data_IF_643413608719
#
_entry.id   IF_643413608719
#
_cell.length_a   1.000
_cell.length_b   1.000
_cell.length_c   1.000
_cell.angle_alpha   90.00
_cell.angle_beta   90.00
_cell.angle_gamma   90.00
#
_symmetry.space_group_name_H-M   'P 1'
#
loop_
_entity.id
_entity.type
_entity.pdbx_description
1 polymer ?
#
# COMPACT_ATOMS: atom_id res chain seq x y z
N UNK A 1 -8.55 6.31 -27.05
CA UNK A 1 -9.66 6.35 -25.76
C UNK A 1 -8.63 6.78 -24.68
N UNK A 2 -8.39 7.49 -24.21
CA UNK A 2 -7.84 8.30 -23.44
C UNK A 2 -8.26 7.24 -21.77
N UNK A 3 -7.87 5.99 -21.40
CA UNK A 3 -8.27 5.58 -19.93
C UNK A 3 -8.62 6.47 -18.82
N UNK A 4 -9.87 6.65 -18.48
CA UNK A 4 -9.97 7.49 -17.64
C UNK A 4 -9.43 7.14 -16.27
N UNK A 5 -8.45 8.25 -15.66
CA UNK A 5 -7.30 7.58 -14.81
C UNK A 5 -8.04 7.44 -13.59
N UNK A 6 -8.99 6.49 -12.94
CA UNK A 6 -9.64 6.89 -11.83
C UNK A 6 -8.62 6.97 -10.64
N UNK A 7 -8.40 7.73 -10.16
CA UNK A 7 -7.71 8.63 -9.01
C UNK A 7 -9.01 7.78 -7.91
N UNK A 8 -8.11 7.88 -6.25
CA UNK A 8 -8.86 7.47 -5.54
C UNK A 8 -8.00 8.80 -4.60
N UNK A 9 -8.25 8.84 -3.30
CA UNK A 9 -7.75 9.95 -2.19
C UNK A 9 -7.11 8.88 -1.06
N UNK A 10 -5.74 9.32 -0.72
CA UNK A 10 -5.33 8.55 0.23
C UNK A 10 -6.24 8.40 1.67
N UNK A 11 -5.71 7.14 2.06
CA UNK A 11 -6.81 6.70 3.60
C UNK A 11 -6.17 7.21 4.24
N UNK A 12 -5.00 7.95 4.70
CA UNK A 12 -4.86 8.72 5.80
C UNK A 12 -5.07 9.88 5.92
N UNK A 13 -5.58 10.03 6.97
CA UNK A 13 -6.62 11.37 7.91
C UNK A 13 -5.97 12.22 7.59
N UNK A 14 -6.64 13.04 7.07
CA UNK A 14 -6.45 14.80 6.76
C UNK A 14 -5.47 14.77 5.26
N UNK A 15 -4.66 13.40 4.84
CA UNK A 15 -4.04 13.47 3.40
C UNK A 15 -5.45 13.16 1.94
N UNK A 16 -4.96 14.89 1.53
CA UNK A 16 -5.45 15.00 0.10
C UNK A 16 -4.47 14.88 -1.44
N UNK A 17 -3.76 13.66 -0.88
CA UNK A 17 -3.20 13.01 -2.35
C UNK A 17 -4.08 12.02 -2.98
N UNK A 18 -3.81 11.93 -4.27
CA UNK A 18 -4.50 11.21 -5.04
C UNK A 18 -3.79 10.00 -5.31
N UNK A 19 -4.16 8.84 -5.17
CA UNK A 19 -3.69 7.50 -5.80
C UNK A 19 -3.92 6.81 -6.69
N UNK A 20 -3.87 5.96 -7.19
CA UNK A 20 -4.46 5.04 -8.60
C UNK A 20 -4.96 3.99 -7.97
N UNK A 21 -6.32 3.48 -9.12
CA UNK A 21 -7.34 2.42 -8.29
C UNK A 21 -5.86 1.31 -7.76
N UNK A 22 -6.81 0.63 -6.55
CA UNK A 22 -6.13 -0.52 -6.03
C UNK A 22 -5.12 -0.12 -4.96
N UNK A 23 -4.77 0.96 -4.73
CA UNK A 23 -3.47 1.76 -3.71
C UNK A 23 -5.12 1.91 -2.57
N UNK A 24 -4.58 1.95 -1.35
CA UNK A 24 -4.66 2.60 -0.18
C UNK A 24 -4.32 3.27 0.32
N UNK A 25 -2.93 3.69 0.07
CA UNK A 25 -2.07 4.93 0.69
C UNK A 25 -0.78 5.80 -0.42
N UNK A 26 -0.92 6.84 -0.03
CA UNK A 26 0.23 7.31 -1.40
C UNK A 26 1.54 6.99 -0.66
N UNK A 27 2.06 7.27 -1.44
CA UNK A 27 3.81 6.18 -1.10
C UNK A 27 4.54 6.96 0.22
N UNK A 28 4.58 8.21 0.56
CA UNK A 28 4.89 8.52 1.96
C UNK A 28 4.31 8.12 3.20
N UNK A 29 2.65 8.08 3.42
CA UNK A 29 1.89 7.24 4.03
C UNK A 29 2.51 6.02 4.05
N UNK A 30 2.36 4.90 3.31
CA UNK A 30 2.83 3.61 2.62
C UNK A 30 4.18 3.02 3.51
N UNK A 31 5.20 3.87 2.79
CA UNK A 31 6.56 4.08 3.46
C UNK A 31 6.47 5.02 5.02
N UNK A 32 5.54 5.09 6.02
CA UNK A 32 5.47 5.55 6.67
C UNK A 32 5.05 4.50 8.20
N UNK A 33 4.22 3.26 7.34
CA UNK A 33 3.98 2.33 8.28
C UNK A 33 5.20 1.24 8.54
N UNK A 34 4.94 0.80 9.82
CA UNK A 34 5.95 -0.20 10.07
C UNK A 34 6.09 -1.42 9.43
N UNK A 35 6.81 -2.29 8.79
CA UNK A 35 6.81 -3.47 8.00
C UNK A 35 5.50 -4.58 8.44
N UNK A 36 5.91 -5.07 9.82
CA UNK A 36 4.59 -5.70 10.42
C UNK A 36 3.30 -5.36 10.04
N UNK A 37 2.81 -4.08 10.02
CA UNK A 37 1.73 -3.62 9.20
C UNK A 37 1.33 -3.79 8.06
N UNK A 38 2.38 -3.50 7.18
CA UNK A 38 2.30 -3.79 5.80
C UNK A 38 2.36 -5.14 5.25
N UNK A 39 2.86 -5.86 5.93
CA UNK A 39 2.55 -7.58 5.56
C UNK A 39 1.59 -8.04 6.28
N UNK A 40 1.09 -7.53 7.85
CA UNK A 40 -0.32 -7.94 7.66
C UNK A 40 -1.75 -7.62 7.21
N UNK A 41 -1.29 -6.00 6.86
CA UNK A 41 -2.23 -5.51 5.51
C UNK A 41 -2.34 -6.51 4.50
N UNK A 42 -1.33 -6.63 3.50
CA UNK A 42 -1.19 -7.37 2.54
C UNK A 42 -1.50 -8.78 2.40
N UNK A 43 -1.37 -9.74 3.60
CA UNK A 43 -1.97 -10.83 3.85
C UNK A 43 -3.34 -10.64 3.76
N UNK A 44 -3.55 -10.24 4.54
CA UNK A 44 -4.99 -9.93 4.72
C UNK A 44 -6.23 -9.61 3.73
N UNK A 45 -5.81 -8.84 3.10
CA UNK A 45 -6.00 -7.84 1.43
C UNK A 45 -5.79 -9.73 0.35
N UNK A 46 -4.82 -9.98 0.54
CA UNK A 46 -4.98 -11.14 -0.46
C UNK A 46 -6.12 -12.28 -0.47
N UNK A 47 -6.26 -12.71 1.41
CA UNK A 47 -6.81 -13.97 1.67
C UNK A 47 -8.46 -13.41 1.27
N UNK A 48 -8.94 -11.83 1.90
CA UNK A 48 -10.00 -11.67 1.07
C UNK A 48 -10.11 -11.66 -0.21
N UNK A 49 -9.50 -11.57 -1.16
CA UNK A 49 -9.54 -11.13 -2.07
C UNK A 49 -10.00 -12.94 -3.29
N UNK A 50 -9.05 -13.80 -2.48
CA UNK A 50 -9.93 -15.26 -3.04
C UNK A 50 -11.04 -15.65 -3.40
N UNK A 51 -12.05 -14.71 -2.45
CA UNK A 51 -13.57 -14.88 -2.96
C UNK A 51 -13.93 -14.64 -4.36
N UNK A 52 -13.28 -14.04 -4.92
CA UNK A 52 -13.52 -14.27 -6.70
C UNK A 52 -12.73 -15.24 -7.54
N UNK A 53 -11.93 -16.00 -6.61
CA UNK A 53 -11.28 -16.99 -7.09
C UNK A 53 -12.05 -18.60 -7.19
N UNK A 54 -12.44 -18.19 -5.50
CA UNK A 54 -13.47 -20.03 -5.30
C UNK A 54 -14.34 -19.47 -4.81
N UNK A 55 -15.39 -20.75 -4.94
CA UNK A 55 -16.66 -20.65 -4.21
C UNK A 55 -16.90 -20.66 -2.67
N UNK A 56 -16.98 -19.60 -1.95
CA UNK A 56 -16.63 -19.43 -0.78
C UNK A 56 -18.33 -19.11 0.07
N UNK A 57 -18.62 -19.35 1.19
CA UNK A 57 -19.46 -19.11 2.14
C UNK A 57 -19.94 -17.68 2.42
N UNK A 58 -20.71 -17.32 2.51
CA UNK A 58 -20.93 -16.11 3.13
C UNK A 58 -20.32 -15.38 4.51
N UNK A 59 -20.40 -16.01 5.10
CA UNK A 59 -19.71 -16.03 6.54
C UNK A 59 -17.94 -16.43 6.74
N UNK A 60 -17.77 -17.19 5.90
CA UNK A 60 -15.95 -17.13 5.42
C UNK A 60 -15.86 -15.92 4.69
N UNK A 61 -16.27 -15.50 3.51
CA UNK A 61 -16.54 -13.94 3.30
C UNK A 61 -16.30 -12.92 4.14
N UNK A 62 -17.16 -12.67 5.15
CA UNK A 62 -17.48 -12.03 6.25
C UNK A 62 -16.17 -11.67 7.10
N UNK A 63 -16.04 -13.08 7.53
CA UNK A 63 -14.66 -13.50 8.43
C UNK A 63 -13.68 -13.08 7.73
N UNK A 64 -13.39 -12.99 6.40
CA UNK A 64 -12.30 -12.56 5.42
C UNK A 64 -12.07 -11.07 5.79
N UNK A 65 -13.19 -10.46 5.26
CA UNK A 65 -13.50 -9.02 5.15
C UNK A 65 -13.37 -8.48 6.82
N UNK A 66 -13.64 -9.16 7.63
CA UNK A 66 -13.35 -7.97 8.87
C UNK A 66 -12.20 -8.20 9.51
N UNK A 67 -11.38 -9.27 8.90
CA UNK A 67 -9.83 -9.38 9.05
C UNK A 67 -8.96 -8.45 8.65
N UNK A 68 -9.46 -8.24 7.36
CA UNK A 68 -9.16 -6.86 6.59
C UNK A 68 -9.21 -5.95 6.86
N UNK A 69 -10.15 -5.07 7.33
CA UNK A 69 -10.84 -4.38 7.91
C UNK A 69 -10.31 -3.74 9.35
N UNK A 70 -9.71 -4.88 10.00
CA UNK A 70 -9.11 -4.74 11.21
C UNK A 70 -7.33 -4.47 10.95
N UNK A 71 -7.17 -4.86 9.60
CA UNK A 71 -5.49 -4.90 9.43
C UNK A 71 -5.75 -3.66 9.04
N UNK A 72 -6.31 -2.65 8.00
CA UNK A 72 -6.63 -1.58 7.47
C UNK A 72 -7.00 -0.63 8.96
N UNK A 73 -7.89 -0.50 9.63
CA UNK A 73 -7.79 0.03 10.93
C UNK A 73 -6.60 0.46 11.60
N UNK A 74 -5.69 -0.68 11.74
CA UNK A 74 -4.55 -0.63 12.24
C UNK A 74 -2.93 0.47 11.63
N UNK A 75 -3.17 0.06 10.51
CA UNK A 75 -2.72 0.92 9.60
C UNK A 75 -2.99 2.24 10.10
N UNK A 76 -4.08 2.47 9.89
CA UNK A 76 -4.54 3.83 9.59
C UNK A 76 -4.56 4.46 11.30
N UNK A 77 -4.27 3.88 12.26
CA UNK A 77 -4.21 4.50 13.21
C UNK A 77 -2.63 4.80 13.94
N UNK A 78 -1.87 3.29 13.55
CA UNK A 78 -0.72 3.99 13.11
C UNK A 78 0.07 5.59 12.71
N UNK A 79 -1.05 5.89 11.35
CA UNK A 79 -0.62 6.83 10.25
C UNK A 79 -0.97 8.33 11.38
N UNK A 80 -2.21 8.27 12.00
CA UNK A 80 -2.40 9.36 12.95
C UNK A 80 -1.39 10.18 13.38
N UNK A 81 -0.55 9.24 14.31
CA UNK A 81 0.67 9.64 14.76
C UNK A 81 1.89 9.56 14.39
N UNK A 82 1.98 8.69 12.97
CA UNK A 82 3.80 8.57 12.31
C UNK A 82 3.48 10.12 11.47
N UNK A 83 4.83 10.31 11.55
CA UNK A 83 5.19 11.09 11.23
C UNK A 83 5.32 10.91 9.26
N UNK A 84 5.08 11.97 8.72
CA UNK A 84 4.89 11.22 6.87
C UNK A 84 6.57 10.79 6.83
N UNK A 85 7.08 9.67 6.03
CA UNK A 85 8.15 9.08 5.47
C UNK A 85 7.97 10.18 4.21
N UNK A 86 9.13 11.29 4.01
CA UNK A 86 9.59 11.83 2.53
C UNK A 86 9.48 10.71 1.12
N UNK A 87 9.13 10.82 0.81
CA UNK A 87 9.12 9.92 -0.60
C UNK A 87 10.65 9.74 -1.37
N UNK A 88 11.07 11.33 -1.03
CA UNK A 88 12.59 11.61 -1.77
C UNK A 88 13.95 10.95 -0.91
N UNK A 89 13.50 10.59 0.82
CA UNK A 89 14.13 10.19 1.44
C UNK A 89 14.52 8.27 1.01
N UNK A 90 13.30 7.90 0.29
CA UNK A 90 13.43 6.31 -0.08
C UNK A 90 14.39 6.01 -1.74
N UNK A 91 15.52 7.08 -1.92
CA UNK A 91 16.53 6.31 -3.08
C UNK A 91 16.63 5.25 -2.93
N UNK A 92 16.26 4.42 -3.49
CA UNK A 92 16.52 2.90 -3.55
C UNK A 92 18.01 3.08 -4.55
N UNK A 93 19.01 2.59 -4.13
CA UNK A 93 20.25 1.91 -4.57
C UNK A 93 20.52 0.65 -5.07
N UNK A 94 20.12 0.66 -6.56
CA UNK A 94 20.53 -0.96 -6.47
C UNK A 94 22.02 -1.43 -7.39
N UNK A 95 22.83 -2.43 -7.30
CA UNK A 95 23.87 -2.84 -7.93
C UNK A 95 23.54 -2.96 -8.90
N UNK A 96 24.08 -2.64 -10.20
CA UNK A 96 23.92 -2.61 -11.44
C UNK A 96 24.69 -4.57 -11.95
N UNK A 97 24.36 -5.07 -12.96
CA UNK A 97 25.35 -5.83 -13.43
C UNK A 97 27.11 -6.28 -13.75
N UNK A 98 26.94 -4.98 -13.57
CA UNK A 98 28.69 -4.37 -13.81
C UNK A 98 29.45 -4.26 -12.32
N UNK A 99 28.41 -4.38 -11.50
CA UNK A 99 29.14 -3.83 -9.65
C UNK A 99 28.93 -1.83 -9.31
N UNK A 100 28.23 -1.46 -10.31
CA UNK A 100 28.29 -0.17 -9.93
C UNK A 100 27.14 0.44 -8.78
N UNK A 101 26.93 1.28 -8.14
CA UNK A 101 25.49 1.82 -7.58
C UNK A 101 25.14 2.23 -8.34
N UNK A 102 24.10 1.96 -8.53
CA UNK A 102 22.65 2.87 -9.51
C UNK A 102 21.51 3.09 -8.73
N UNK A 103 21.15 4.98 -8.80
CA UNK A 103 20.60 5.41 -7.68
C UNK A 103 18.98 4.89 -8.34
N UNK A 104 17.99 5.05 -8.26
CA UNK A 104 16.75 4.96 -8.28
C UNK A 104 15.81 6.06 -7.74
N UNK A 105 14.87 6.81 -8.38
CA UNK A 105 13.80 7.77 -7.96
C UNK A 105 12.66 7.44 -8.71
N UNK A 106 11.61 7.25 -7.98
CA UNK A 106 10.37 6.72 -8.73
C UNK A 106 10.39 5.42 -9.64
N UNK A 107 11.58 4.13 -9.33
CA UNK A 107 11.74 3.71 -10.57
C UNK A 107 12.09 4.22 -12.00
N UNK A 108 12.87 5.35 -11.79
CA UNK A 108 13.62 5.87 -13.14
C UNK A 108 15.43 5.90 -12.60
N UNK A 109 15.96 5.06 -13.41
CA UNK A 109 17.60 5.81 -13.40
C UNK A 109 17.63 7.08 -13.32
N UNK A 110 18.51 7.43 -11.99
CA UNK A 110 19.26 8.84 -12.07
C UNK A 110 20.11 8.85 -12.54
#
# INVERSE_FOLDING_TARGET
MSARTYHVHCAAEGCTSRIGKGQLFCKDHYFALPRPLRDDLWTAWRRAMEVYRVNMTRDEQNRRNRAYQDAFRACTEHLRTARRTDAAAMSTVAMAANGDAVRFVEGRRM
#
